data_IF_454511334659
#
_entry.id   IF_454511334659
#
_cell.length_a   1.000
_cell.length_b   1.000
_cell.length_c   1.000
_cell.angle_alpha   90.00
_cell.angle_beta   90.00
_cell.angle_gamma   90.00
#
_symmetry.space_group_name_H-M   'P 1'
#
loop_
_entity.id
_entity.type
_entity.pdbx_description
1 polymer ?
#
# COMPACT_ATOMS: atom_id res chain seq x y z
N UNK A 1 13.89 35.51 81.06
CA UNK A 1 15.12 34.57 79.92
C UNK A 1 14.13 33.73 79.70
N UNK A 2 15.24 33.07 78.40
CA UNK A 2 14.26 32.04 76.66
C UNK A 2 13.16 30.91 77.18
N UNK A 3 12.05 31.06 76.59
CA UNK A 3 11.35 29.79 76.20
C UNK A 3 12.19 29.14 75.10
N UNK A 4 11.90 27.82 75.43
CA UNK A 4 11.77 26.66 74.06
C UNK A 4 12.20 25.33 74.36
N UNK A 5 11.65 24.09 73.74
CA UNK A 5 10.40 24.05 72.76
C UNK A 5 10.33 22.40 72.95
N UNK A 6 9.49 21.97 73.23
CA UNK A 6 9.45 20.30 73.06
C UNK A 6 9.54 20.05 72.00
N UNK A 7 10.41 18.75 71.56
CA UNK A 7 10.48 18.31 70.49
C UNK A 7 9.59 17.09 69.66
N UNK A 8 8.96 17.38 69.31
CA UNK A 8 7.63 16.41 68.37
C UNK A 8 8.78 16.07 67.30
N UNK A 9 9.22 14.76 67.64
CA UNK A 9 9.17 13.44 66.12
C UNK A 9 8.34 13.33 65.44
N UNK A 10 7.99 13.94 64.55
CA UNK A 10 7.23 13.70 63.11
C UNK A 10 8.61 12.12 62.24
N UNK A 11 7.38 10.80 62.92
CA UNK A 11 7.66 10.01 61.60
C UNK A 11 6.89 10.40 59.87
N UNK A 12 8.08 10.87 59.63
CA UNK A 12 6.97 10.73 57.81
C UNK A 12 7.39 9.79 57.53
N UNK A 13 6.57 8.85 57.20
CA UNK A 13 6.31 7.35 56.63
C UNK A 13 6.40 7.72 54.91
N UNK A 14 7.51 7.59 54.54
CA UNK A 14 7.82 7.58 52.96
C UNK A 14 6.81 6.56 51.97
N UNK A 15 5.44 6.99 51.62
CA UNK A 15 4.78 6.92 50.42
C UNK A 15 5.56 6.49 49.19
N UNK A 16 6.26 5.25 48.59
CA UNK A 16 6.88 5.37 47.47
C UNK A 16 6.14 5.30 46.48
N UNK A 17 6.15 5.94 45.82
CA UNK A 17 5.07 6.61 44.54
C UNK A 17 6.05 5.63 43.12
N UNK A 18 5.16 4.38 43.32
CA UNK A 18 5.57 3.54 42.10
C UNK A 18 4.44 3.42 41.02
N UNK A 19 4.87 3.72 39.88
CA UNK A 19 3.61 3.52 39.04
C UNK A 19 3.72 1.91 38.58
N UNK A 20 1.83 1.46 39.07
CA UNK A 20 1.67 0.68 38.48
C UNK A 20 1.52 -0.11 37.18
N UNK A 21 2.03 -1.40 36.49
CA UNK A 21 1.85 -1.35 35.29
C UNK A 21 1.07 -2.47 35.04
N UNK A 22 0.29 -2.51 34.46
CA UNK A 22 -0.76 -3.96 33.58
C UNK A 22 -1.17 -3.89 32.58
N UNK A 23 -1.24 -5.14 31.92
CA UNK A 23 -1.50 -5.95 30.83
C UNK A 23 -2.43 -6.02 30.20
N UNK A 24 -3.20 -5.58 29.54
CA UNK A 24 -4.90 -6.14 28.92
C UNK A 24 -4.90 -6.25 27.76
N UNK A 25 -5.44 -7.50 27.44
CA UNK A 25 -5.46 -8.13 26.02
C UNK A 25 -6.90 -8.56 25.40
N UNK A 26 -6.42 -8.58 23.67
CA UNK A 26 -8.60 -9.37 23.31
C UNK A 26 -7.90 -9.94 22.08
N UNK A 27 -8.40 -11.02 21.61
CA UNK A 27 -7.90 -12.09 20.81
C UNK A 27 -8.81 -11.92 19.46
N UNK A 28 -8.78 -12.22 18.79
CA UNK A 28 -9.84 -12.16 17.50
C UNK A 28 -11.10 -11.19 17.19
N UNK A 29 -10.27 -10.09 17.56
CA UNK A 29 -11.38 -9.04 17.73
C UNK A 29 -11.49 -8.62 16.45
N UNK A 30 -12.85 -8.05 15.87
CA UNK A 30 -13.15 -7.82 14.19
C UNK A 30 -13.09 -6.67 13.84
N UNK A 31 -12.52 -5.62 15.00
CA UNK A 31 -12.37 -4.11 14.59
C UNK A 31 -11.64 -3.04 15.50
N UNK A 32 -10.62 -2.66 14.87
CA UNK A 32 -9.83 -1.26 15.35
C UNK A 32 -10.77 -0.23 16.02
N UNK A 33 -11.69 0.16 15.10
CA UNK A 33 -12.66 1.07 16.15
C UNK A 33 -13.03 0.80 17.52
N UNK A 34 -13.54 -0.46 17.84
CA UNK A 34 -14.69 -0.67 18.83
C UNK A 34 -13.59 -1.62 19.81
N UNK A 35 -12.20 -1.62 20.10
CA UNK A 35 -11.46 -2.23 20.54
C UNK A 35 -11.19 -1.57 22.26
N UNK A 36 -11.40 -0.39 21.74
CA UNK A 36 -11.04 0.09 23.36
C UNK A 36 -12.24 0.40 23.83
N UNK A 37 -13.57 -0.08 23.88
CA UNK A 37 -15.10 -0.14 23.94
C UNK A 37 -15.30 -1.11 24.35
N UNK A 38 -14.62 -1.95 24.54
CA UNK A 38 -14.77 -3.52 25.07
C UNK A 38 -14.56 -4.18 26.23
N UNK A 39 -15.03 -4.76 27.06
CA UNK A 39 -13.97 -5.44 27.75
C UNK A 39 -12.90 -6.26 27.70
N UNK A 40 -11.80 -5.94 28.24
CA UNK A 40 -10.50 -6.69 28.22
C UNK A 40 -9.74 -7.86 28.70
N UNK A 41 -9.17 -8.65 28.57
CA UNK A 41 -8.83 -9.71 29.49
C UNK A 41 -7.80 -9.49 30.08
N UNK A 42 -7.41 -9.98 30.80
CA UNK A 42 -5.52 -10.06 31.69
C UNK A 42 -5.93 -8.86 32.57
N UNK A 43 -4.57 -8.95 33.43
CA UNK A 43 -4.02 -8.08 34.46
C UNK A 43 -5.66 -7.22 35.14
N UNK A 44 -5.70 -5.88 35.41
CA UNK A 44 -6.57 -5.06 36.37
C UNK A 44 -7.52 -5.44 35.09
N UNK A 45 -7.52 -5.14 34.17
CA UNK A 45 -8.77 -5.19 33.18
C UNK A 45 -9.79 -6.65 33.45
N UNK A 46 -9.27 -7.56 33.87
CA UNK A 46 -9.85 -8.35 34.20
C UNK A 46 -11.45 -9.40 33.79
N UNK A 47 -11.21 -8.85 32.05
CA UNK A 47 -12.62 -9.08 31.34
C UNK A 47 -13.89 -8.29 31.65
N UNK A 48 -13.74 -7.19 32.70
CA UNK A 48 -14.61 -6.18 32.92
C UNK A 48 -14.53 -5.13 32.39
N UNK A 49 -13.00 -4.65 32.02
CA UNK A 49 -12.92 -3.51 31.88
C UNK A 49 -12.20 -2.98 30.41
N UNK A 50 -12.98 -1.96 29.79
CA UNK A 50 -12.82 -1.53 28.36
C UNK A 50 -11.20 -0.67 28.67
N UNK A 51 -10.30 -0.92 28.18
CA UNK A 51 -9.53 0.67 27.62
C UNK A 51 -10.19 1.95 28.07
N UNK A 52 -11.14 2.13 27.70
CA UNK A 52 -11.91 3.81 28.32
C UNK A 52 -12.33 3.65 30.25
N UNK A 53 -12.68 2.18 30.51
CA UNK A 53 -12.65 2.43 31.77
C UNK A 53 -11.68 2.67 32.46
N UNK A 54 -10.47 1.90 32.46
CA UNK A 54 -9.56 1.76 32.86
C UNK A 54 -8.76 3.56 32.51
N UNK A 55 -9.05 4.04 31.86
CA UNK A 55 -8.54 5.77 31.45
C UNK A 55 -9.53 6.37 32.79
N UNK A 56 -10.82 6.06 32.59
CA UNK A 56 -11.71 6.25 34.00
C UNK A 56 -11.40 6.07 35.03
N UNK A 57 -10.30 4.82 35.69
CA UNK A 57 -10.26 4.87 36.53
C UNK A 57 -8.63 5.24 36.73
N UNK A 58 -8.09 6.45 36.17
CA UNK A 58 -6.44 7.03 35.79
C UNK A 58 -5.54 6.26 35.48
N UNK A 59 -5.87 4.92 34.96
CA UNK A 59 -4.51 4.42 33.98
C UNK A 59 -4.42 5.00 32.43
N UNK A 60 -3.03 5.17 32.16
CA UNK A 60 -3.17 5.91 30.98
C UNK A 60 -2.50 4.75 29.64
N UNK A 61 -2.84 4.77 28.95
CA UNK A 61 -2.28 3.84 27.93
C UNK A 61 -0.21 4.02 27.57
N UNK A 62 0.42 3.24 27.59
CA UNK A 62 1.98 3.30 27.65
C UNK A 62 1.93 2.96 26.13
N UNK A 63 1.52 2.20 25.65
CA UNK A 63 1.92 0.31 24.50
C UNK A 63 0.71 0.00 24.14
N UNK A 64 0.62 -0.41 23.08
CA UNK A 64 -0.02 -1.11 22.33
C UNK A 64 0.55 -2.09 20.86
N UNK A 65 0.12 -3.19 21.08
CA UNK A 65 0.79 -4.10 20.32
C UNK A 65 -0.49 -4.81 19.53
N UNK A 66 -0.07 -4.96 18.20
CA UNK A 66 -1.70 -5.24 17.11
C UNK A 66 -0.79 -6.40 16.44
N UNK A 67 -1.55 -7.67 16.28
CA UNK A 67 -1.12 -8.72 15.23
C UNK A 67 -2.36 -9.01 14.84
N UNK A 68 -2.42 -9.56 12.84
CA UNK A 68 -3.57 -9.73 12.52
C UNK A 68 -3.33 -11.25 12.53
N UNK A 69 -4.95 -12.26 12.67
CA UNK A 69 -4.79 -13.47 12.80
C UNK A 69 -5.81 -13.73 11.57
N UNK A 70 -5.87 -15.41 10.87
CA UNK A 70 -7.09 -15.21 10.20
C UNK A 70 -8.41 -15.49 10.44
N UNK A 71 -8.62 -14.95 11.71
CA UNK A 71 -9.91 -14.90 12.25
C UNK A 71 -10.40 -13.23 12.87
N UNK A 72 -9.40 -12.31 12.75
CA UNK A 72 -9.65 -11.15 13.66
C UNK A 72 -7.89 -10.69 13.64
N UNK A 73 -7.90 -9.44 14.62
CA UNK A 73 -6.41 -8.99 15.47
C UNK A 73 -6.72 -9.24 16.73
N UNK A 74 -5.05 -9.34 17.17
CA UNK A 74 -5.17 -9.62 18.41
C UNK A 74 -4.73 -8.04 18.72
N UNK A 75 -4.84 -7.62 20.29
CA UNK A 75 -4.46 -6.62 20.83
C UNK A 75 -3.86 -6.67 22.50
N UNK A 76 -2.75 -5.89 22.60
CA UNK A 76 -2.19 -6.37 23.86
C UNK A 76 -2.29 -4.38 24.36
N UNK A 77 -2.58 -4.30 25.05
CA UNK A 77 -2.40 -2.88 26.13
C UNK A 77 -1.44 -3.03 27.16
N UNK A 78 -0.28 -1.98 27.19
CA UNK A 78 0.35 -2.19 28.31
C UNK A 78 -0.02 -0.74 29.12
N UNK A 79 -0.48 -0.72 30.44
CA UNK A 79 -1.22 0.39 31.12
C UNK A 79 -0.68 0.52 32.60
N UNK A 80 -0.17 2.02 32.30
CA UNK A 80 0.13 2.15 33.47
C UNK A 80 -0.54 3.51 34.76
N UNK A 81 -0.03 3.43 35.51
CA UNK A 81 -1.02 4.42 36.61
C UNK A 81 -0.27 5.73 36.49
N UNK A 82 -0.86 7.32 36.19
CA UNK A 82 0.62 8.33 36.80
C UNK A 82 0.98 8.29 38.09
N UNK A 83 2.37 8.47 38.03
CA UNK A 83 3.01 8.88 38.95
C UNK A 83 2.84 10.62 39.67
N UNK A 84 2.85 11.04 40.87
CA UNK A 84 2.43 12.27 40.97
C UNK A 84 3.63 12.77 40.40
N UNK A 85 3.41 13.25 39.33
CA UNK A 85 4.51 14.55 38.67
C UNK A 85 3.77 14.17 36.95
N UNK A 86 3.96 15.76 36.67
CA UNK A 86 3.24 16.09 35.53
C UNK A 86 1.52 15.61 35.37
N UNK A 87 0.77 16.16 35.57
CA UNK A 87 -0.44 16.77 35.24
C UNK A 87 -0.56 18.08 34.42
N UNK A 88 0.68 18.30 33.12
CA UNK A 88 0.51 18.64 32.02
C UNK A 88 -1.02 18.37 31.20
N UNK A 89 -2.12 19.37 31.19
CA UNK A 89 -2.80 18.95 30.77
C UNK A 89 -2.42 19.41 28.99
N UNK A 90 -2.36 18.78 28.11
CA UNK A 90 -1.82 18.51 26.79
C UNK A 90 -3.25 17.87 26.26
N UNK A 91 -4.33 19.37 26.42
CA UNK A 91 -6.00 19.12 25.89
C UNK A 91 -5.33 18.99 24.33
N UNK A 92 -5.59 17.59 24.39
CA UNK A 92 -5.60 16.40 22.60
C UNK A 92 -6.73 17.24 22.51
N UNK A 93 -7.02 18.40 21.66
CA UNK A 93 -8.20 18.92 20.77
C UNK A 93 -7.50 18.45 19.64
N UNK A 94 -8.03 17.27 19.24
CA UNK A 94 -7.89 16.14 18.26
C UNK A 94 -8.77 16.63 17.23
N UNK A 95 -8.11 17.52 16.37
CA UNK A 95 -9.36 17.85 14.99
C UNK A 95 -9.24 16.64 14.20
N UNK A 96 -10.56 16.31 14.53
CA UNK A 96 -11.07 14.83 14.03
C UNK A 96 -10.94 14.82 12.46
N UNK A 97 -11.39 16.20 12.01
CA UNK A 97 -10.96 16.53 10.15
C UNK A 97 -9.19 16.39 10.31
N UNK A 98 -8.26 16.37 10.93
CA UNK A 98 -7.03 16.84 10.22
C UNK A 98 -6.92 14.81 10.41
N UNK A 99 -7.66 13.74 11.07
CA UNK A 99 -6.85 12.78 11.16
C UNK A 99 -7.90 12.10 10.12
N UNK A 100 -9.11 12.12 9.64
CA UNK A 100 -9.85 11.73 8.81
C UNK A 100 -9.23 12.78 7.20
N UNK A 101 -8.77 13.50 6.99
CA UNK A 101 -7.98 13.97 5.96
C UNK A 101 -6.73 13.11 5.86
N UNK A 102 -5.84 12.57 7.22
CA UNK A 102 -4.88 12.10 6.74
C UNK A 102 -4.91 10.66 6.10
N UNK A 103 -6.22 9.83 7.01
CA UNK A 103 -6.81 8.97 6.25
C UNK A 103 -7.25 8.73 5.08
N UNK A 104 -7.75 9.77 4.82
CA UNK A 104 -7.97 10.18 3.08
C UNK A 104 -7.05 9.98 2.25
N UNK A 105 -5.62 10.48 2.49
CA UNK A 105 -4.98 10.88 1.80
C UNK A 105 -3.75 9.73 1.78
N UNK A 106 -3.98 8.76 2.66
CA UNK A 106 -3.23 7.48 2.98
C UNK A 106 -3.73 6.37 2.00
N UNK A 107 -5.05 6.24 2.00
CA UNK A 107 -6.07 5.55 1.17
C UNK A 107 -5.80 5.95 -0.37
N UNK A 108 -5.61 7.16 -0.36
CA UNK A 108 -5.60 7.83 -2.10
C UNK A 108 -4.05 7.78 -2.70
N UNK A 109 -2.93 7.84 -1.88
CA UNK A 109 -1.74 7.92 -2.26
C UNK A 109 -1.37 5.92 -2.55
N UNK A 110 -2.37 4.96 -1.69
CA UNK A 110 -2.07 3.81 -1.55
C UNK A 110 -3.55 3.52 -2.92
N UNK A 111 -4.14 3.85 -3.15
CA UNK A 111 -4.79 3.62 -4.82
C UNK A 111 -3.89 4.02 -5.96
N UNK A 112 -3.32 5.07 -5.46
CA UNK A 112 -2.56 5.74 -7.10
C UNK A 112 -1.40 4.55 -7.07
N UNK A 113 -0.49 4.36 -6.35
CA UNK A 113 0.09 2.93 -5.70
C UNK A 113 0.07 1.33 -6.36
N UNK A 114 -1.24 1.58 -6.40
CA UNK A 114 -1.69 -0.21 -6.45
C UNK A 114 -2.21 -0.02 -7.90
N UNK A 115 -2.76 1.34 -8.46
CA UNK A 115 -3.10 1.45 -9.54
C UNK A 115 -1.69 1.48 -10.39
N UNK A 116 -1.02 2.65 -10.36
CA UNK A 116 0.48 2.17 -10.85
C UNK A 116 0.95 1.08 -10.61
N UNK A 117 1.43 0.24 -10.11
CA UNK A 117 1.86 -0.93 -9.69
C UNK A 117 1.39 -2.01 -11.00
N UNK A 118 -0.18 -1.97 -11.14
CA UNK A 118 -0.73 -2.78 -11.72
C UNK A 118 -0.87 -2.65 -13.39
N UNK A 119 -0.73 -0.75 -13.91
CA UNK A 119 -0.32 -0.39 -14.80
C UNK A 119 1.00 -1.31 -15.35
N UNK A 120 2.35 -1.49 -14.10
CA UNK A 120 3.36 -1.41 -14.60
C UNK A 120 3.54 -3.02 -14.31
N UNK A 121 2.64 -3.93 -13.85
CA UNK A 121 2.90 -4.94 -14.30
C UNK A 121 2.38 -5.55 -15.34
N UNK A 122 0.64 -5.27 -15.82
CA UNK A 122 0.09 -4.75 -16.96
C UNK A 122 1.10 -4.55 -18.37
N UNK A 123 2.00 -3.77 -18.47
CA UNK A 123 2.93 -3.48 -19.42
C UNK A 123 3.99 -4.52 -19.27
N UNK A 124 4.60 -4.90 -17.82
CA UNK A 124 5.76 -5.97 -18.27
C UNK A 124 5.38 -7.05 -18.94
N UNK A 125 3.71 -7.28 -18.19
CA UNK A 125 3.28 -8.77 -19.02
C UNK A 125 3.05 -8.34 -20.35
N UNK A 126 2.65 -7.42 -21.11
CA UNK A 126 2.41 -6.89 -22.15
C UNK A 126 3.53 -7.19 -22.69
N UNK A 127 4.57 -6.94 -22.47
CA UNK A 127 6.28 -6.81 -22.94
C UNK A 127 6.78 -8.34 -23.35
N UNK A 128 6.69 -9.18 -22.18
CA UNK A 128 6.67 -10.81 -22.50
C UNK A 128 6.27 -11.25 -23.52
N UNK A 129 4.50 -11.04 -23.63
CA UNK A 129 3.78 -11.50 -24.60
C UNK A 129 3.84 -10.74 -26.19
N UNK A 130 4.52 -9.50 -25.64
CA UNK A 130 4.72 -9.43 -26.99
C UNK A 130 6.00 -9.33 -28.03
N UNK A 131 7.04 -9.21 -26.87
CA UNK A 131 8.60 -9.98 -27.50
C UNK A 131 8.20 -11.75 -27.90
N UNK A 132 7.50 -12.17 -27.37
CA UNK A 132 6.80 -13.99 -27.70
C UNK A 132 6.32 -13.69 -29.41
N UNK A 133 5.22 -12.52 -29.41
CA UNK A 133 4.50 -12.75 -30.48
C UNK A 133 5.52 -12.21 -31.69
N UNK A 134 6.42 -11.01 -31.28
CA UNK A 134 7.35 -11.31 -32.11
C UNK A 134 8.02 -11.63 -32.81
N UNK A 135 8.95 -12.22 -32.02
CA UNK A 135 10.17 -13.73 -32.31
C UNK A 135 9.54 -14.46 -33.42
N UNK A 136 8.24 -15.08 -32.99
CA UNK A 136 7.64 -16.09 -33.39
C UNK A 136 6.80 -15.84 -34.76
N UNK A 137 6.03 -14.62 -34.76
CA UNK A 137 5.36 -14.55 -35.50
C UNK A 137 5.43 -13.13 -36.76
N UNK A 138 6.38 -12.84 -36.20
CA UNK A 138 6.99 -11.10 -36.89
C UNK A 138 8.23 -11.11 -37.67
N UNK A 139 9.18 -11.85 -37.12
CA UNK A 139 10.63 -11.77 -36.89
C UNK A 139 11.27 -12.06 -38.12
N UNK A 140 10.61 -13.16 -38.72
CA UNK A 140 10.73 -13.90 -39.74
C UNK A 140 10.62 -12.97 -40.88
N UNK A 141 9.79 -12.14 -40.96
CA UNK A 141 9.36 -11.37 -41.99
C UNK A 141 10.17 -9.52 -42.03
N UNK A 142 10.28 -9.35 -40.74
CA UNK A 142 10.62 -8.29 -40.33
C UNK A 142 12.13 -7.64 -39.47
N UNK A 143 12.69 -8.44 -39.70
CA UNK A 143 14.09 -8.71 -38.87
C UNK A 143 13.98 -8.67 -37.40
N UNK A 144 15.46 -8.92 -37.30
CA UNK A 144 15.40 -9.37 -35.72
C UNK A 144 15.11 -8.00 -34.97
N UNK A 145 15.36 -6.75 -35.44
CA UNK A 145 15.29 -5.66 -35.34
C UNK A 145 13.91 -4.88 -35.78
N UNK A 146 13.28 -5.36 -36.14
CA UNK A 146 12.04 -4.50 -37.74
C UNK A 146 12.74 -3.84 -38.20
N UNK A 147 13.91 -4.28 -38.98
CA UNK A 147 14.45 -3.55 -40.07
C UNK A 147 14.70 -3.72 -41.42
N UNK A 148 14.01 -5.02 -41.97
CA UNK A 148 13.46 -5.23 -42.85
C UNK A 148 12.23 -4.57 -43.80
N UNK A 149 12.26 -3.99 -44.24
CA UNK A 149 11.33 -3.41 -45.76
C UNK A 149 10.58 -3.97 -46.17
N UNK A 150 9.25 -3.71 -45.62
CA UNK A 150 8.12 -4.25 -46.04
C UNK A 150 7.11 -3.77 -46.34
N UNK A 151 6.25 -3.78 -47.66
CA UNK A 151 5.30 -2.80 -48.20
C UNK A 151 5.59 -1.37 -48.31
N UNK A 152 6.96 -0.89 -48.44
CA UNK A 152 7.50 -0.14 -47.97
C UNK A 152 8.04 1.27 -46.94
N UNK A 153 7.77 0.06 -46.09
CA UNK A 153 8.33 0.41 -44.58
C UNK A 153 9.26 -0.25 -43.65
N UNK A 154 10.12 -0.34 -42.83
CA UNK A 154 10.39 -0.96 -41.63
C UNK A 154 9.72 -0.50 -40.87
N UNK A 155 9.31 -1.63 -39.44
CA UNK A 155 8.42 -1.74 -38.64
C UNK A 155 9.62 -0.82 -37.36
N UNK A 156 10.73 -0.99 -37.23
CA UNK A 156 11.62 -0.13 -36.48
C UNK A 156 11.38 1.81 -36.68
N UNK A 157 11.15 2.20 -37.74
CA UNK A 157 10.86 3.16 -38.13
C UNK A 157 9.71 3.82 -37.58
N UNK A 158 8.76 2.93 -37.69
CA UNK A 158 6.89 3.37 -37.61
C UNK A 158 6.79 4.01 -36.36
N UNK A 159 5.59 5.00 -35.89
CA UNK A 159 5.46 4.78 -34.69
C UNK A 159 4.33 4.62 -33.96
N UNK A 160 4.28 4.34 -33.09
CA UNK A 160 3.46 3.22 -32.32
C UNK A 160 1.99 3.68 -33.04
N UNK A 161 1.26 5.07 -33.18
CA UNK A 161 0.07 5.36 -33.96
C UNK A 161 -0.26 4.73 -35.41
N UNK A 162 1.15 4.84 -36.13
CA UNK A 162 0.98 4.05 -37.29
C UNK A 162 0.86 2.86 -37.63
N UNK A 163 1.69 1.79 -36.85
CA UNK A 163 1.14 0.73 -36.40
C UNK A 163 -0.04 0.08 -35.99
N UNK A 164 -0.83 1.12 -34.88
CA UNK A 164 -1.64 0.71 -34.61
C UNK A 164 -3.11 1.35 -35.96
N UNK A 165 -2.41 1.86 -36.53
CA UNK A 165 -3.53 2.14 -37.88
C UNK A 165 -3.64 1.28 -38.83
N UNK A 166 -2.09 0.72 -39.12
CA UNK A 166 -2.15 -0.32 -40.03
C UNK A 166 -2.71 -1.25 -39.67
N UNK A 167 -2.79 -1.90 -38.15
CA UNK A 167 -3.52 -3.01 -37.91
C UNK A 167 -4.99 -2.25 -37.76
N UNK A 168 -5.89 -1.46 -37.68
CA UNK A 168 -6.99 -1.35 -38.33
C UNK A 168 -7.39 -1.30 -39.46
N UNK A 169 -6.50 -1.03 -40.37
CA UNK A 169 -6.65 -1.14 -41.80
C UNK A 169 -6.68 -2.59 -42.19
N UNK A 170 -5.70 -3.83 -41.97
CA UNK A 170 -5.73 -4.90 -41.53
C UNK A 170 -6.88 -5.66 -41.30
N UNK A 171 -7.65 -5.27 -39.89
CA UNK A 171 -9.22 -5.48 -39.68
C UNK A 171 -10.29 -4.92 -40.65
N UNK A 172 -10.13 -4.00 -41.07
CA UNK A 172 -11.44 -3.31 -41.95
C UNK A 172 -10.86 -3.81 -43.16
N UNK A 173 -10.41 -4.24 -43.78
CA UNK A 173 -9.90 -4.68 -44.99
C UNK A 173 -9.73 -3.49 -46.06
N UNK A 174 -8.77 -2.54 -45.08
CA UNK A 174 -8.75 -1.47 -46.51
C UNK A 174 -6.82 -1.09 -47.01
N UNK A 175 -7.22 0.01 -47.75
CA UNK A 175 -6.00 0.67 -48.68
C UNK A 175 -5.20 -1.04 -49.00
N UNK A 176 -5.98 -1.93 -49.69
CA UNK A 176 -5.53 -3.08 -50.39
C UNK A 176 -4.84 -3.65 -49.51
N UNK A 177 -5.50 -3.96 -47.91
CA UNK A 177 -5.42 -5.08 -47.05
C UNK A 177 -6.23 -6.18 -46.85
N UNK A 178 -7.42 -5.55 -47.83
CA UNK A 178 -8.81 -6.87 -47.74
C UNK A 178 -8.32 -8.15 -48.51
N UNK A 179 -7.41 -8.32 -49.33
CA UNK A 179 -6.82 -9.47 -49.65
C UNK A 179 -5.53 -10.09 -49.40
N UNK A 180 -4.88 -9.20 -48.92
CA UNK A 180 -3.26 -10.04 -48.00
C UNK A 180 -3.54 -11.19 -47.61
N UNK A 181 -2.63 -12.02 -48.29
CA UNK A 181 -2.46 -13.40 -47.97
C UNK A 181 -1.99 -13.38 -46.20
N UNK A 182 -1.53 -12.36 -46.19
CA UNK A 182 -0.99 -12.49 -44.45
C UNK A 182 -1.99 -11.38 -43.21
N UNK A 183 -3.31 -11.34 -43.87
CA UNK A 183 -3.98 -10.61 -43.07
C UNK A 183 -4.38 -11.14 -41.61
N UNK A 184 -4.69 -12.95 -41.91
CA UNK A 184 -5.04 -13.47 -40.73
C UNK A 184 -3.71 -13.57 -39.43
N UNK A 185 -2.41 -13.87 -40.05
CA UNK A 185 -1.24 -13.00 -39.05
C UNK A 185 -1.59 -11.95 -38.76
N UNK A 186 -1.83 -11.21 -39.04
CA UNK A 186 -1.62 -9.57 -38.84
C UNK A 186 -3.15 -9.16 -37.65
N UNK A 187 -4.20 -9.94 -38.09
CA UNK A 187 -5.64 -9.54 -37.19
C UNK A 187 -5.84 -10.70 -35.83
N UNK A 188 -5.23 -12.03 -36.32
CA UNK A 188 -5.63 -13.08 -35.21
C UNK A 188 -5.14 -12.85 -33.72
N UNK A 189 -3.64 -12.18 -33.51
CA UNK A 189 -2.87 -12.50 -32.54
C UNK A 189 -2.13 -10.83 -32.09
N UNK A 190 -2.87 -9.67 -32.62
CA UNK A 190 -2.27 -8.49 -32.72
C UNK A 190 -3.64 -7.53 -32.02
N UNK A 191 -3.51 -6.93 -31.06
CA UNK A 191 -4.37 -5.82 -30.44
C UNK A 191 -3.50 -4.60 -30.35
N UNK A 192 -4.60 -3.46 -30.05
CA UNK A 192 -3.49 -2.27 -29.52
C UNK A 192 -2.75 -2.67 -28.10
N UNK A 193 -2.69 -3.05 -27.07
CA UNK A 193 -2.12 -3.42 -25.88
C UNK A 193 -0.16 -4.40 -26.80
N UNK A 194 -0.89 -5.44 -27.55
CA UNK A 194 0.04 -5.88 -27.96
C UNK A 194 1.04 -5.09 -29.05
N UNK A 195 0.58 -4.61 -29.90
CA UNK A 195 1.39 -3.27 -30.68
C UNK A 195 2.18 -2.51 -29.85
N UNK A 196 1.80 -2.20 -28.89
CA UNK A 196 2.35 -1.05 -28.41
C UNK A 196 3.66 -1.90 -27.64
N UNK A 197 3.28 -2.98 -26.87
CA UNK A 197 4.70 -3.95 -26.73
C UNK A 197 5.40 -4.23 -27.58
N UNK A 198 4.88 -4.85 -28.64
CA UNK A 198 6.36 -4.78 -30.11
C UNK A 198 6.61 -3.40 -30.20
N UNK A 199 6.08 -2.29 -30.08
CA UNK A 199 6.93 -0.93 -30.48
C UNK A 199 7.55 -0.96 -29.57
N UNK A 200 7.77 -0.98 -28.02
CA UNK A 200 8.63 -0.88 -27.26
C UNK A 200 9.35 -1.80 -26.83
N UNK A 201 9.77 -3.24 -27.29
CA UNK A 201 10.48 -3.70 -27.33
C UNK A 201 11.06 -3.58 -28.66
N UNK A 202 10.75 -3.44 -29.73
CA UNK A 202 11.63 -2.84 -30.88
C UNK A 202 12.65 -1.59 -30.41
N UNK A 203 12.29 -0.65 -29.85
CA UNK A 203 12.12 0.56 -29.60
C UNK A 203 13.99 0.34 -28.19
N UNK A 204 13.27 -1.03 -27.59
CA UNK A 204 14.77 -1.24 -26.68
C UNK A 204 15.51 -1.69 -27.29
N UNK A 205 15.58 -2.88 -28.50
CA UNK A 205 16.46 -3.29 -28.89
C UNK A 205 17.38 -2.91 -30.04
N UNK A 206 16.47 -1.45 -30.28
CA UNK A 206 16.95 -0.54 -31.10
C UNK A 206 18.05 1.12 -30.42
N UNK A 207 17.89 0.71 -29.22
CA UNK A 207 18.66 1.79 -28.55
C UNK A 207 20.34 1.51 -28.57
N UNK A 208 20.96 2.47 -28.49
CA UNK A 208 22.07 2.76 -28.45
C UNK A 208 22.78 2.74 -27.20
N UNK A 209 22.17 2.88 -25.97
CA UNK A 209 22.56 3.09 -24.68
C UNK A 209 22.52 1.47 -23.82
N UNK A 210 21.65 0.43 -24.49
CA UNK A 210 21.96 -0.88 -23.93
C UNK A 210 22.51 -1.59 -24.79
N UNK A 211 23.68 -1.55 -25.71
CA UNK A 211 24.67 -2.06 -26.20
C UNK A 211 26.16 -1.90 -25.67
#
# INVERSE_FOLDING_TARGET
>A
MKKAILSSILLLGTTSILADTTMCFKENHSSMSTIENIPLNGGACAGKFSVNDMKKQGWAVDDIKISQTPTGMNFIYILKTPTAQQFGTTQFVGNQAQMEANILAKLEQKKQAEEKAKIEKEVQEAKVDAQNIYVNQCQTCHGAKGEVVKAGVALNSLSVEDMQTSLKDYELGRNGKESSLNAAIHTSNLNSKTIKGIYAYLKDLNNPSKK
#
